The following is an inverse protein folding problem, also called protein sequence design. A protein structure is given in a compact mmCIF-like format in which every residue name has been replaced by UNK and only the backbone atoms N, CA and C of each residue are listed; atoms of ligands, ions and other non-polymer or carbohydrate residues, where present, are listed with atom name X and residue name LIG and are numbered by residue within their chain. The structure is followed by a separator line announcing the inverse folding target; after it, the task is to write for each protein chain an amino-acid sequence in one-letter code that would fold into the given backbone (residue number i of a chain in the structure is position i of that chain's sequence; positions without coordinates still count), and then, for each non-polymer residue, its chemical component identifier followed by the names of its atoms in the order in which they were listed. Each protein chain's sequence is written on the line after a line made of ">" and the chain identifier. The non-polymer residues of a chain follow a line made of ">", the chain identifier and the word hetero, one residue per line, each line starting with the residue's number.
data_IF_407161250233
#
_entry.id   IF_407161250233
#
_cell.length_a   1.000
_cell.length_b   1.000
_cell.length_c   1.000
_cell.angle_alpha   90.00
_cell.angle_beta   90.00
_cell.angle_gamma   90.00
#
_symmetry.space_group_name_H-M   'P 1'
#
loop_
_entity.id
_entity.type
_entity.pdbx_description
1 polymer ?
#
# COMPACT_ATOMS: atom_id res chain seq x y z
N UNK A 1 3.61 20.18 -5.00
CA UNK A 1 2.14 19.93 -4.81
C UNK A 1 2.20 18.33 -4.44
N UNK A 2 1.20 17.99 -3.57
CA UNK A 2 0.57 16.74 -3.80
C UNK A 2 0.14 16.44 -5.11
N UNK A 3 0.30 15.18 -5.86
CA UNK A 3 -0.09 15.32 -7.52
C UNK A 3 -0.97 15.08 -7.31
N UNK A 4 -1.90 15.63 -7.73
CA UNK A 4 -3.66 15.49 -7.95
C UNK A 4 -4.07 13.66 -7.76
N UNK A 5 -4.83 13.54 -6.92
CA UNK A 5 -5.32 12.04 -7.36
C UNK A 5 -5.38 11.16 -8.52
N UNK A 6 -6.07 11.81 -9.15
CA UNK A 6 -6.03 11.45 -10.58
C UNK A 6 -4.32 10.96 -11.44
N UNK A 7 -3.81 11.75 -11.10
CA UNK A 7 -2.19 12.03 -11.55
C UNK A 7 -1.54 10.52 -11.05
N UNK A 8 -1.71 10.59 -9.94
CA UNK A 8 -1.06 9.48 -9.26
C UNK A 8 -2.05 7.79 -9.44
N UNK A 9 -3.16 7.98 -9.55
CA UNK A 9 -3.61 6.81 -10.40
C UNK A 9 -3.42 6.19 -11.64
N UNK A 10 -3.32 7.57 -12.31
CA UNK A 10 -2.72 6.89 -13.36
C UNK A 10 -1.34 6.60 -13.41
N UNK A 11 -0.42 7.43 -12.68
CA UNK A 11 0.87 6.85 -12.82
C UNK A 11 0.83 5.39 -11.82
N UNK A 12 0.01 4.87 -11.28
CA UNK A 12 0.01 3.37 -10.51
C UNK A 12 -0.31 2.73 -11.99
N UNK A 13 -1.72 3.05 -12.84
CA UNK A 13 -2.00 2.44 -13.76
C UNK A 13 -1.29 1.76 -15.11
N UNK A 14 -0.11 2.96 -14.83
CA UNK A 14 0.92 3.21 -16.19
C UNK A 14 2.13 1.69 -15.39
N UNK A 15 2.04 1.77 -14.40
CA UNK A 15 2.72 0.58 -13.83
C UNK A 15 1.90 -0.56 -14.13
N UNK A 16 0.67 -0.95 -14.66
CA UNK A 16 0.22 -2.46 -14.43
C UNK A 16 -1.00 -2.51 -13.55
N UNK A 17 -1.15 -1.61 -12.88
CA UNK A 17 -2.21 -1.83 -11.73
C UNK A 17 -3.20 -0.73 -12.19
N UNK A 18 -5.02 -2.03 -12.64
CA UNK A 18 -5.97 -1.24 -13.21
C UNK A 18 -6.93 -1.15 -12.11
N UNK A 19 -7.06 -1.77 -11.41
CA UNK A 19 -7.64 -1.32 -9.95
C UNK A 19 -6.97 -0.61 -9.11
N UNK A 20 -7.92 0.45 -8.47
CA UNK A 20 -6.99 1.73 -7.84
C UNK A 20 -8.06 1.47 -6.78
N UNK A 21 -7.53 1.23 -5.31
CA UNK A 21 -8.38 1.48 -4.03
C UNK A 21 -7.84 2.37 -3.04
N UNK A 22 -8.29 2.55 -2.01
CA UNK A 22 -7.96 3.41 -0.67
C UNK A 22 -8.33 2.65 0.45
N UNK A 23 -7.78 2.84 1.02
CA UNK A 23 -7.80 1.73 2.55
C UNK A 23 -7.42 2.21 3.97
N UNK A 24 -7.96 2.43 4.73
CA UNK A 24 -7.12 2.34 6.14
C UNK A 24 -7.41 1.09 7.09
N UNK A 25 -6.64 0.88 8.16
CA UNK A 25 -6.29 -0.10 9.09
C UNK A 25 -6.82 -1.27 8.40
N UNK A 26 -6.25 -2.39 7.98
CA UNK A 26 -6.84 -3.52 7.35
C UNK A 26 -6.20 -4.85 8.37
N UNK A 27 -7.23 -5.89 8.61
CA UNK A 27 -6.44 -6.68 9.32
C UNK A 27 -5.84 -7.76 8.66
N UNK A 28 -5.29 -8.81 9.00
CA UNK A 28 -4.50 -9.19 8.15
C UNK A 28 -4.67 -9.88 6.84
N UNK A 29 -4.82 -10.07 5.65
CA UNK A 29 -5.09 -10.34 4.52
C UNK A 29 -4.34 -10.83 3.81
N UNK A 30 -4.58 -10.99 2.57
CA UNK A 30 -3.43 -11.54 0.85
C UNK A 30 -4.51 -11.39 0.29
N UNK A 31 -3.96 -10.98 -0.81
CA UNK A 31 -4.37 -10.93 -2.48
C UNK A 31 -4.08 -12.22 -3.48
N UNK A 32 -4.95 -12.58 -4.47
CA UNK A 32 -4.12 -13.73 -5.80
C UNK A 32 -3.16 -12.92 -6.32
N UNK A 33 -2.83 -11.94 -6.85
CA UNK A 33 -1.88 -11.00 -7.60
C UNK A 33 -0.65 -10.26 -6.73
N UNK A 34 0.13 -9.48 -7.76
CA UNK A 34 0.84 -8.65 -6.99
C UNK A 34 0.43 -7.19 -6.78
N UNK A 35 0.15 -7.04 -5.33
CA UNK A 35 -0.47 -5.66 -4.83
C UNK A 35 0.99 -4.68 -4.90
N UNK A 36 0.58 -3.45 -5.41
CA UNK A 36 1.40 -1.76 -5.05
C UNK A 36 0.67 -0.87 -4.10
N UNK A 37 1.40 -0.33 -3.23
CA UNK A 37 0.96 0.56 -2.42
C UNK A 37 1.95 1.93 -2.90
N UNK A 38 1.07 2.84 -3.14
CA UNK A 38 1.89 4.36 -3.33
C UNK A 38 1.20 5.30 -2.59
N UNK A 39 2.00 5.80 -1.12
CA UNK A 39 1.87 6.82 0.02
C UNK A 39 1.63 8.11 -0.96
N UNK A 40 0.46 8.38 -0.59
CA UNK A 40 0.62 9.71 -1.00
C UNK A 40 0.23 10.98 -0.22
N UNK A 41 0.02 10.69 1.20
CA UNK A 41 0.11 11.80 2.24
C UNK A 41 0.23 10.42 3.32
N UNK A 42 1.05 11.05 4.76
CA UNK A 42 0.64 10.66 5.93
C UNK A 42 2.10 9.12 6.29
N UNK A 43 1.61 8.18 6.28
CA UNK A 43 2.67 7.34 6.45
C UNK A 43 2.19 5.58 6.87
N UNK A 44 2.62 4.44 5.96
CA UNK A 44 1.57 3.58 6.20
C UNK A 44 2.93 2.38 6.72
N UNK A 45 2.24 2.18 7.58
CA UNK A 45 3.18 0.71 8.34
C UNK A 45 2.56 -0.55 8.06
N UNK A 46 3.18 -1.18 6.79
CA UNK A 46 3.22 -2.80 7.09
C UNK A 46 3.75 -3.52 8.06
N UNK A 47 3.26 -4.91 8.34
CA UNK A 47 3.42 -6.06 9.06
C UNK A 47 2.92 -7.14 7.62
N UNK A 48 4.21 -7.91 8.25
CA UNK A 48 3.92 -9.07 7.59
C UNK A 48 4.08 -10.72 8.50
N UNK A 49 2.54 -10.95 8.91
CA UNK A 49 3.05 -11.70 10.27
C UNK A 49 3.35 -13.18 9.90
N UNK A 50 2.87 -13.44 8.38
CA UNK A 50 3.31 -14.93 8.21
C UNK A 50 4.61 -15.10 7.76
N UNK A 51 5.72 -14.39 8.05
CA UNK A 51 6.98 -14.44 7.35
C UNK A 51 7.70 -15.26 8.94
N UNK A 52 9.02 -15.81 8.85
CA UNK A 52 9.55 -16.68 9.82
C UNK A 52 9.71 -15.29 11.46
N UNK A 53 10.30 -14.04 10.98
CA UNK A 53 10.43 -12.90 12.04
C UNK A 53 9.85 -11.85 11.30
N UNK A 54 8.77 -11.70 12.13
CA UNK A 54 7.25 -10.61 11.64
C UNK A 54 8.09 -9.09 11.83
N UNK A 55 8.52 -8.47 10.88
CA UNK A 55 8.70 -7.65 10.74
C UNK A 55 7.72 -6.13 10.02
N UNK A 56 7.61 -5.48 10.79
CA UNK A 56 6.96 -4.31 11.00
C UNK A 56 8.45 -2.70 10.40
N UNK A 57 7.45 -2.39 9.27
CA UNK A 57 7.92 -1.65 8.23
C UNK A 57 6.87 -0.29 8.04
N UNK A 58 7.58 0.66 8.14
CA UNK A 58 6.95 1.86 8.13
C UNK A 58 7.63 2.55 7.24
N UNK A 59 6.64 3.21 6.04
CA UNK A 59 6.83 3.54 4.85
C UNK A 59 6.18 5.36 4.96
N UNK A 60 6.86 6.19 4.21
CA UNK A 60 6.27 7.37 4.20
C UNK A 60 5.64 8.01 2.50
N UNK A 61 5.72 9.32 2.23
CA UNK A 61 5.13 9.89 1.18
C UNK A 61 6.26 9.63 -0.06
N UNK A 62 5.44 9.39 -1.07
CA UNK A 62 6.27 9.37 -2.18
C UNK A 62 7.19 7.25 -2.47
N UNK A 63 6.88 7.13 -1.49
CA UNK A 63 7.57 5.30 -1.44
C UNK A 63 6.36 4.60 -2.05
N UNK A 64 6.74 3.83 -2.80
CA UNK A 64 6.00 2.86 -3.35
C UNK A 64 6.60 1.27 -2.34
N UNK A 65 5.27 0.35 -2.37
CA UNK A 65 5.80 -0.65 -1.45
C UNK A 65 4.57 -1.92 -2.19
N UNK A 66 5.66 -2.79 -2.80
CA UNK A 66 5.04 -4.12 -3.61
C UNK A 66 4.99 -5.13 -2.60
N UNK A 67 4.07 -5.97 -2.49
CA UNK A 67 3.22 -7.15 -1.76
C UNK A 67 3.03 -8.18 -2.81
N UNK A 68 3.76 -9.38 -2.42
CA UNK A 68 3.89 -10.36 -3.17
C UNK A 68 2.37 -11.33 -3.01
N UNK A 69 2.00 -12.02 -3.88
CA UNK A 69 0.88 -12.96 -4.49
C UNK A 69 1.03 -13.72 -2.89
N UNK A 70 0.10 -13.75 -2.99
CA UNK A 70 -0.19 -14.82 -1.19
C UNK A 70 0.12 -14.65 -0.12
N UNK A 71 0.91 -12.92 0.20
CA UNK A 71 2.00 -13.05 0.75
C UNK A 71 0.83 -12.06 2.07
N UNK A 72 1.11 -12.53 3.14
CA UNK A 72 0.01 -12.18 4.42
C UNK A 72 0.66 -10.86 5.17
N UNK A 73 -0.08 -9.86 4.80
CA UNK A 73 0.48 -8.34 5.48
C UNK A 73 -0.95 -7.82 6.36
N UNK A 74 -0.52 -7.24 7.35
CA UNK A 74 -1.57 -5.99 8.06
C UNK A 74 -1.09 -4.73 7.80
N UNK A 75 -2.11 -3.59 7.69
CA UNK A 75 -1.66 -2.18 7.68
C UNK A 75 -2.42 -1.73 8.73
N UNK A 76 -1.58 -0.59 8.93
CA UNK A 76 -1.47 0.20 10.12
C UNK A 76 -1.40 1.64 9.72
N UNK A 77 -2.02 2.46 9.70
CA UNK A 77 -2.19 4.17 9.21
C UNK A 77 -2.22 4.92 10.21
N UNK A 78 -1.31 5.78 10.40
CA UNK A 78 -1.46 7.19 11.46
C UNK A 78 -1.88 8.22 11.16
N UNK A 79 -2.76 8.44 9.54
CA UNK A 79 -3.20 9.65 9.32
C UNK A 79 -4.02 8.49 7.82
N UNK A 80 -5.18 8.68 7.98
CA UNK A 80 -6.38 7.95 6.67
C UNK A 80 -6.49 8.47 5.16
N UNK A 81 -5.34 9.35 5.06
CA UNK A 81 -5.30 10.17 3.80
C UNK A 81 -4.74 9.05 2.32
N UNK A 82 -4.99 8.55 1.93
CA UNK A 82 -4.63 8.02 0.46
C UNK A 82 -3.95 7.49 0.32
N UNK A 83 -3.89 6.19 -0.12
CA UNK A 83 -3.30 5.03 -0.81
C UNK A 83 -3.92 4.55 -1.48
N UNK A 84 -2.68 4.76 -2.97
CA UNK A 84 -2.84 3.88 -4.35
C UNK A 84 -2.70 2.96 -4.32
N UNK A 85 -3.60 1.52 -4.21
CA UNK A 85 -3.12 0.30 -4.61
C UNK A 85 -4.01 -0.36 -5.48
#
# INVERSE_FOLDING_TARGET
>A
MPDSRSHSEAEVRSWGFSNVFTWTDQPPHSHDGLTTHLILQGRLTITYPGDEAPERVTHGVGERVDVDAGRVHEQKDDMPDMKVV
#
